data_IF_642681595435
#
_entry.id   IF_642681595435
#
_cell.length_a   1.000
_cell.length_b   1.000
_cell.length_c   1.000
_cell.angle_alpha   90.00
_cell.angle_beta   90.00
_cell.angle_gamma   90.00
#
_symmetry.space_group_name_H-M   'P 1'
#
loop_
_entity.id
_entity.type
_entity.pdbx_description
1 polymer ?
#
# COMPACT_ATOMS: atom_id res chain seq x y z
N UNK A 1 17.01 16.43 -14.66
CA UNK A 1 18.03 15.35 -14.77
C UNK A 1 17.37 14.44 -13.23
N UNK A 2 16.83 13.45 -14.03
CA UNK A 2 16.38 12.15 -13.05
C UNK A 2 17.92 11.81 -12.76
N UNK A 3 18.61 12.12 -11.72
CA UNK A 3 19.78 11.27 -11.07
C UNK A 3 19.80 10.21 -11.27
N UNK A 4 19.15 9.37 -10.97
CA UNK A 4 19.03 7.81 -10.60
C UNK A 4 18.62 6.74 -12.32
N UNK A 5 18.17 8.18 -13.03
CA UNK A 5 17.14 7.38 -14.36
C UNK A 5 15.94 6.50 -14.02
N UNK A 6 15.31 6.94 -13.12
CA UNK A 6 13.65 5.81 -13.01
C UNK A 6 12.56 6.52 -13.40
N UNK A 7 11.81 5.92 -14.23
CA UNK A 7 10.61 6.63 -14.50
C UNK A 7 9.40 6.87 -13.35
N UNK A 8 9.48 8.71 -13.53
CA UNK A 8 8.14 8.84 -12.29
C UNK A 8 6.81 8.65 -13.11
N UNK A 9 5.70 7.81 -12.16
CA UNK A 9 4.63 7.30 -12.88
C UNK A 9 3.55 8.61 -12.30
N UNK A 10 2.64 8.67 -13.58
CA UNK A 10 2.16 9.96 -12.35
C UNK A 10 0.85 9.65 -11.49
N UNK A 11 0.72 10.37 -10.37
CA UNK A 11 -0.25 10.16 -9.62
C UNK A 11 -0.80 10.95 -9.11
N UNK A 12 -2.33 11.26 -9.49
CA UNK A 12 -3.00 12.17 -8.75
C UNK A 12 -3.52 12.70 -7.33
N UNK A 13 -3.48 13.81 -7.34
CA UNK A 13 -3.96 13.96 -5.69
C UNK A 13 -4.97 13.42 -4.86
N UNK A 14 -4.12 12.91 -3.54
CA UNK A 14 -5.63 12.75 -2.41
C UNK A 14 -5.80 11.50 -3.34
N UNK A 15 -5.29 10.63 -4.13
CA UNK A 15 -5.49 8.95 -4.08
C UNK A 15 -5.30 8.10 -3.64
N UNK A 16 -5.05 7.36 -2.73
CA UNK A 16 -4.75 6.52 -2.13
C UNK A 16 -5.15 4.99 -2.39
N UNK A 17 -6.98 5.22 -2.85
CA UNK A 17 -6.90 4.53 -3.19
C UNK A 17 -6.87 4.05 -4.86
N UNK A 18 -5.81 4.58 -5.09
CA UNK A 18 -4.97 4.27 -6.48
C UNK A 18 -3.30 3.71 -5.74
N UNK A 19 -3.19 4.39 -4.49
CA UNK A 19 -1.33 3.49 -4.10
C UNK A 19 -1.20 2.25 -3.57
N UNK A 20 -0.91 1.16 -4.17
CA UNK A 20 -1.16 -0.02 -3.49
C UNK A 20 -0.45 -0.33 -2.19
N UNK A 21 0.58 1.06 -1.77
CA UNK A 21 1.02 0.77 0.02
C UNK A 21 -0.16 1.11 0.63
N UNK A 22 -0.55 2.16 0.25
CA UNK A 22 -1.71 2.69 1.06
C UNK A 22 -3.30 1.54 1.46
N UNK A 23 -3.97 1.35 -0.37
CA UNK A 23 -5.10 0.02 -0.12
C UNK A 23 -5.02 -1.37 0.08
N UNK A 24 -3.66 -1.58 -0.18
CA UNK A 24 -3.16 -2.87 0.05
C UNK A 24 -2.10 -2.97 1.58
N UNK A 25 -0.98 -2.68 1.24
CA UNK A 25 -0.31 -2.90 2.62
C UNK A 25 -0.19 -2.17 3.60
N UNK A 26 -0.85 -1.06 3.59
CA UNK A 26 -0.80 -0.42 4.90
C UNK A 26 -2.29 -1.00 5.44
N UNK A 27 -3.69 -1.19 5.18
CA UNK A 27 -4.60 -1.63 5.26
C UNK A 27 -4.08 -2.98 5.87
N UNK A 28 -3.58 -3.92 5.23
CA UNK A 28 -3.37 -4.92 6.42
C UNK A 28 -2.18 -4.92 7.39
N UNK A 29 -1.59 -4.30 7.25
CA UNK A 29 -0.29 -3.51 8.57
C UNK A 29 -0.84 -2.93 9.38
N UNK A 30 -2.67 -2.22 9.45
CA UNK A 30 -3.17 -1.71 10.54
C UNK A 30 -4.23 -2.96 10.92
N UNK A 31 -4.62 -3.84 10.45
CA UNK A 31 -5.39 -4.64 11.16
C UNK A 31 -4.04 -5.60 11.89
N UNK A 32 -3.18 -5.63 11.17
CA UNK A 32 -2.24 -6.76 12.08
C UNK A 32 -1.91 -5.73 13.33
N UNK A 33 -1.61 -4.56 12.96
CA UNK A 33 -1.16 -3.87 14.79
C UNK A 33 -2.71 -3.98 15.87
N UNK A 34 -3.84 -4.04 14.73
CA UNK A 34 -4.78 -2.96 15.41
C UNK A 34 -5.32 -3.30 17.16
N UNK A 35 -4.68 -4.52 18.10
CA UNK A 35 -4.49 -4.84 18.91
C UNK A 35 -3.40 -4.63 19.52
N UNK A 36 -2.23 -4.34 19.17
CA UNK A 36 -1.21 -4.36 19.56
C UNK A 36 -0.71 -2.75 20.37
N UNK A 37 -0.13 -3.11 21.77
CA UNK A 37 0.31 -1.76 22.27
C UNK A 37 2.27 -1.87 22.35
N UNK A 38 3.00 -1.28 21.97
CA UNK A 38 4.07 -1.03 21.86
C UNK A 38 4.73 0.02 22.79
N UNK A 39 5.69 -0.18 24.15
CA UNK A 39 6.10 0.50 24.95
C UNK A 39 7.52 0.91 24.85
N UNK A 40 8.15 0.31 23.31
CA UNK A 40 9.20 0.74 23.12
C UNK A 40 9.36 1.05 21.11
N UNK A 41 10.02 2.01 20.60
CA UNK A 41 10.31 1.70 19.81
C UNK A 41 10.68 0.95 18.73
N UNK A 42 11.77 -0.12 19.28
CA UNK A 42 12.49 -1.32 19.03
C UNK A 42 11.30 -2.28 19.01
N UNK A 43 10.28 -2.28 19.81
CA UNK A 43 9.12 -3.29 19.80
C UNK A 43 7.59 -3.21 18.54
N UNK A 44 7.95 -1.73 17.93
CA UNK A 44 7.06 -1.48 17.24
C UNK A 44 7.88 -2.00 15.57
N UNK A 45 8.96 -1.60 15.58
CA UNK A 45 9.88 -1.78 14.52
C UNK A 45 10.21 -3.39 14.29
N UNK A 46 10.23 -4.21 15.02
CA UNK A 46 10.16 -5.94 14.95
C UNK A 46 8.51 -6.46 14.75
N UNK A 47 7.65 -5.22 15.06
CA UNK A 47 6.60 -5.77 14.86
C UNK A 47 6.40 -5.39 13.12
N UNK A 48 6.52 -4.29 12.52
CA UNK A 48 6.61 -3.98 11.45
C UNK A 48 7.63 -5.10 10.58
N UNK A 49 8.74 -5.64 11.13
CA UNK A 49 9.16 -6.60 10.27
C UNK A 49 8.88 -7.96 10.27
N UNK A 50 8.44 -8.63 11.45
CA UNK A 50 7.64 -9.58 11.53
C UNK A 50 6.28 -9.78 10.81
N UNK A 51 5.86 -8.12 10.13
CA UNK A 51 4.89 -8.15 9.30
C UNK A 51 4.82 -8.28 8.04
N UNK A 52 6.16 -7.60 7.90
CA UNK A 52 6.86 -7.82 6.45
C UNK A 52 7.26 -9.49 6.22
N UNK A 53 8.06 -9.79 6.94
CA UNK A 53 8.93 -11.12 6.67
C UNK A 53 7.46 -12.73 6.58
N UNK A 54 6.24 -12.26 6.87
CA UNK A 54 5.02 -12.97 7.32
C UNK A 54 4.50 -13.20 6.42
N UNK A 55 4.68 -12.00 5.05
CA UNK A 55 3.93 -12.11 3.60
C UNK A 55 4.76 -12.76 2.34
N UNK A 56 3.95 -13.53 1.80
CA UNK A 56 4.64 -14.34 0.60
C UNK A 56 4.53 -12.84 -0.49
N UNK A 57 5.61 -13.57 -1.56
CA UNK A 57 5.69 -13.15 -2.37
C UNK A 57 4.45 -12.38 -3.70
N UNK A 58 3.55 -13.80 -3.37
CA UNK A 58 1.62 -13.70 -4.19
C UNK A 58 1.05 -12.80 -3.12
N UNK A 59 1.72 -12.10 -2.11
CA UNK A 59 0.62 -11.09 -1.35
C UNK A 59 1.06 -9.57 -1.89
N UNK A 60 2.08 -9.27 -2.47
CA UNK A 60 3.22 -8.46 -3.37
C UNK A 60 2.49 -8.21 -4.64
N UNK A 61 2.70 -9.26 -5.05
CA UNK A 61 2.14 -9.33 -6.16
C UNK A 61 0.11 -8.92 -6.20
N UNK A 62 -0.11 -9.74 -5.37
CA UNK A 62 -1.94 -9.03 -5.31
C UNK A 62 -2.07 -7.73 -5.17
N UNK A 63 -1.26 -7.21 -4.15
CA UNK A 63 -1.34 -5.74 -4.14
C UNK A 63 -1.06 -4.94 -5.76
N UNK A 64 0.12 -5.12 -5.95
CA UNK A 64 0.27 -3.95 -7.19
C UNK A 64 -0.65 -5.13 -8.72
N UNK A 65 -0.73 -6.33 -8.62
CA UNK A 65 -2.00 -6.15 -9.78
C UNK A 65 -3.37 -5.77 -9.69
N UNK A 66 -3.69 -5.31 -8.30
CA UNK A 66 -4.87 -4.98 -8.31
C UNK A 66 -4.90 -3.31 -8.89
N UNK A 67 -3.71 -2.85 -8.89
CA UNK A 67 -3.62 -1.42 -9.28
C UNK A 67 -4.32 -1.04 -10.66
N UNK A 68 -4.34 -2.12 -11.75
CA UNK A 68 -5.25 -2.19 -13.21
C UNK A 68 -6.27 -2.02 -12.93
N UNK A 69 -7.22 -2.75 -12.13
CA UNK A 69 -8.41 -2.99 -11.88
C UNK A 69 -8.98 -1.52 -11.28
N UNK A 70 -8.52 -0.78 -10.34
CA UNK A 70 -8.62 0.12 -9.53
C UNK A 70 -8.65 1.37 -10.61
N UNK A 71 -7.96 1.71 -11.57
CA UNK A 71 -7.48 2.45 -12.27
C UNK A 71 -8.82 2.31 -13.83
N UNK A 72 -9.38 1.09 -13.98
CA UNK A 72 -10.27 1.28 -14.39
C UNK A 72 -11.39 1.45 -13.68
N UNK A 73 -11.68 1.32 -12.26
CA UNK A 73 -13.10 1.79 -11.26
C UNK A 73 -12.73 3.35 -11.22
N UNK A 74 -11.50 4.01 -11.67
CA UNK A 74 -11.07 5.44 -11.56
C UNK A 74 -12.04 6.35 -12.50
N UNK A 75 -12.21 5.27 -13.88
CA UNK A 75 -12.31 6.23 -14.74
C UNK A 75 -14.06 5.73 -14.86
N UNK A 76 -14.67 4.59 -14.41
CA UNK A 76 -15.52 4.20 -14.41
C UNK A 76 -16.65 5.03 -13.20
N UNK A 77 -15.85 5.45 -12.45
CA UNK A 77 -16.28 6.41 -11.22
C UNK A 77 -16.60 8.05 -11.82
N UNK A 78 -16.02 8.66 -12.63
CA UNK A 78 -15.74 9.75 -13.36
C UNK A 78 -15.20 10.33 -12.61
N UNK A 79 -13.97 10.06 -11.81
CA UNK A 79 -12.94 10.52 -10.56
C UNK A 79 -13.14 10.62 -9.08
N UNK A 80 -14.15 10.24 -8.93
CA UNK A 80 -14.84 9.83 -7.52
C UNK A 80 -14.15 8.68 -6.69
N UNK A 81 -14.34 8.69 -5.58
CA UNK A 81 -13.72 7.87 -4.86
C UNK A 81 -14.38 6.33 -4.51
N UNK A 82 -13.81 4.90 -4.61
CA UNK A 82 -14.10 4.01 -4.65
C UNK A 82 -13.56 2.92 -3.68
N UNK A 83 -14.31 1.83 -3.53
CA UNK A 83 -13.72 0.72 -2.68
C UNK A 83 -13.14 -0.33 -3.43
#
# INVERSE_FOLDING_TARGET
VIELGYETLPHPPYSPDLSPTDYHLFKHLEIFLREKSFKTQAAAENAVEEFIDSRTPEFYNTGMNKLVLRWQKCIESNDSYFD
#
